data_IF_510481073411
#
_entry.id   IF_510481073411
#
_cell.length_a   1.000
_cell.length_b   1.000
_cell.length_c   1.000
_cell.angle_alpha   90.00
_cell.angle_beta   90.00
_cell.angle_gamma   90.00
#
_symmetry.space_group_name_H-M   'P 1'
#
loop_
_entity.id
_entity.type
_entity.pdbx_description
1 polymer ?
#
# COMPACT_ATOMS: atom_id res chain seq x y z
N UNK A 1 -23.23 -13.69 15.95
CA UNK A 1 -22.03 -13.34 14.92
C UNK A 1 -21.18 -13.98 15.48
N UNK A 2 -20.41 -14.66 14.33
CA UNK A 2 -19.30 -15.79 14.68
C UNK A 2 -18.24 -15.10 14.78
N UNK A 3 -16.97 -16.14 15.92
CA UNK A 3 -15.64 -15.65 15.29
C UNK A 3 -14.97 -15.41 13.92
N UNK A 4 -15.51 -16.14 13.05
CA UNK A 4 -15.71 -16.59 11.39
C UNK A 4 -15.44 -14.75 11.02
N UNK A 5 -16.82 -14.29 11.22
CA UNK A 5 -17.13 -12.89 10.46
C UNK A 5 -16.24 -11.65 11.18
N UNK A 6 -15.85 -11.69 12.27
CA UNK A 6 -14.82 -10.81 13.21
C UNK A 6 -13.93 -11.08 12.02
N UNK A 7 -12.56 -12.22 12.24
CA UNK A 7 -11.55 -12.56 11.69
C UNK A 7 -11.79 -11.99 10.07
N UNK A 8 -12.44 -12.05 9.60
CA UNK A 8 -12.77 -12.05 8.06
C UNK A 8 -13.00 -10.33 7.76
N UNK A 9 -13.57 -9.49 8.83
CA UNK A 9 -13.80 -8.33 8.79
C UNK A 9 -12.39 -7.57 8.90
N UNK A 10 -11.74 -8.18 9.43
CA UNK A 10 -10.58 -7.56 10.30
C UNK A 10 -9.48 -8.02 9.24
N UNK A 11 -9.35 -9.10 8.30
CA UNK A 11 -9.00 -8.91 7.16
C UNK A 11 -9.44 -8.08 5.91
N UNK A 12 -10.67 -7.79 5.92
CA UNK A 12 -10.84 -7.00 4.78
C UNK A 12 -10.21 -5.63 4.92
N UNK A 13 -10.41 -5.22 6.44
CA UNK A 13 -10.37 -3.71 6.61
C UNK A 13 -8.41 -3.63 6.75
N UNK A 14 -7.84 -4.50 7.00
CA UNK A 14 -6.29 -4.79 6.81
C UNK A 14 -5.90 -4.20 5.31
N UNK A 15 -6.30 -5.60 4.89
CA UNK A 15 -6.02 -4.77 3.22
C UNK A 15 -6.91 -4.02 2.77
N UNK A 16 -7.91 -3.35 3.05
CA UNK A 16 -8.37 -1.59 3.16
C UNK A 16 -7.65 -0.88 3.22
N UNK A 17 -7.00 -1.12 4.42
CA UNK A 17 -6.06 0.18 5.07
C UNK A 17 -4.75 0.26 3.75
N UNK A 18 -4.08 -1.03 3.68
CA UNK A 18 -3.27 -1.06 2.63
C UNK A 18 -3.38 -0.38 1.50
N UNK A 19 -4.57 -0.32 1.52
CA UNK A 19 -4.96 0.23 -0.08
C UNK A 19 -4.64 1.25 -0.01
N UNK A 20 -5.69 1.68 1.19
CA UNK A 20 -6.02 3.19 1.00
C UNK A 20 -4.41 4.16 0.99
N UNK A 21 -3.43 3.50 1.77
CA UNK A 21 -2.04 3.80 2.40
C UNK A 21 -1.27 3.91 0.67
N UNK A 22 -1.66 2.85 0.22
CA UNK A 22 -1.10 3.00 -1.29
C UNK A 22 -1.38 3.95 -2.20
N UNK A 23 -2.76 4.36 -2.21
CA UNK A 23 -3.16 5.24 -2.78
C UNK A 23 -2.56 6.26 -2.70
N UNK A 24 -2.29 6.97 -1.20
CA UNK A 24 -2.01 8.10 -0.87
C UNK A 24 -0.45 8.04 -0.92
N UNK A 25 0.06 7.07 -0.45
CA UNK A 25 1.74 7.22 -1.18
C UNK A 25 1.87 7.62 -2.89
N UNK A 26 1.13 6.88 -3.55
CA UNK A 26 1.12 6.86 -5.02
C UNK A 26 0.68 8.40 -5.40
N UNK A 27 -0.03 9.24 -4.90
CA UNK A 27 -0.68 10.35 -5.03
C UNK A 27 0.45 11.72 -4.71
N UNK A 28 1.18 11.10 -3.36
CA UNK A 28 2.55 11.91 -2.86
C UNK A 28 3.46 11.88 -4.07
N UNK A 29 3.86 10.48 -4.77
CA UNK A 29 4.81 10.11 -5.56
C UNK A 29 4.39 11.26 -6.80
N UNK A 30 3.09 11.06 -7.49
CA UNK A 30 2.52 11.71 -8.66
C UNK A 30 2.50 13.03 -8.22
N UNK A 31 2.30 13.89 -7.72
CA UNK A 31 2.46 15.29 -7.09
C UNK A 31 3.54 15.41 -7.50
N UNK A 32 4.93 14.89 -6.52
CA UNK A 32 6.07 15.08 -6.66
C UNK A 32 7.12 15.35 -7.86
N UNK A 33 6.49 14.33 -8.17
CA UNK A 33 7.22 13.98 -9.91
C UNK A 33 6.85 15.16 -10.61
N UNK A 34 6.06 15.36 -10.61
CA UNK A 34 5.05 16.35 -11.57
C UNK A 34 5.75 17.91 -11.28
N UNK A 35 6.28 18.12 -9.80
CA UNK A 35 6.57 19.48 -9.62
C UNK A 35 8.34 19.44 -9.93
N UNK A 36 8.77 18.14 -9.77
CA UNK A 36 10.22 18.42 -9.91
C UNK A 36 10.42 18.50 -11.92
N UNK A 37 9.74 17.79 -12.49
CA UNK A 37 9.29 18.06 -14.24
C UNK A 37 9.63 19.42 -14.00
N UNK A 38 8.33 19.97 -13.47
CA UNK A 38 8.25 21.54 -13.70
C UNK A 38 9.64 22.48 -13.46
N UNK A 39 10.48 22.15 -12.67
CA UNK A 39 11.60 22.53 -12.19
C UNK A 39 11.53 23.45 -10.65
N UNK A 40 10.19 22.81 -10.15
CA UNK A 40 10.15 23.18 -8.70
C UNK A 40 10.13 22.17 -7.28
N UNK A 41 11.10 21.50 -7.67
CA UNK A 41 11.25 20.20 -7.18
C UNK A 41 12.41 21.26 -5.94
N UNK A 42 12.59 20.98 -4.73
CA UNK A 42 13.41 21.22 -3.90
C UNK A 42 14.20 20.10 -3.55
N UNK A 43 15.62 19.93 -3.06
CA UNK A 43 15.96 19.05 -2.22
C UNK A 43 15.37 18.26 -1.77
N UNK A 44 14.64 18.89 -0.46
CA UNK A 44 13.82 17.68 0.56
C UNK A 44 12.85 16.65 0.03
N UNK A 45 12.21 17.49 -1.41
CA UNK A 45 11.33 16.94 -2.18
C UNK A 45 11.62 15.38 -2.69
N UNK A 46 13.11 15.04 -2.86
CA UNK A 46 13.66 13.88 -3.28
C UNK A 46 13.46 13.19 -1.94
N UNK A 47 13.71 12.91 -1.00
CA UNK A 47 13.89 12.80 0.38
C UNK A 47 12.08 11.80 0.53
N UNK A 48 10.90 13.36 0.21
CA UNK A 48 9.89 12.80 0.30
C UNK A 48 9.31 11.42 -0.44
N UNK A 49 9.65 11.85 -1.40
CA UNK A 49 9.25 11.11 -2.86
C UNK A 49 10.14 9.54 -2.41
N UNK A 50 11.34 9.07 -1.99
CA UNK A 50 11.78 8.44 -1.44
C UNK A 50 10.99 7.40 -0.57
N UNK A 51 11.00 7.96 0.27
CA UNK A 51 10.23 7.24 1.62
C UNK A 51 8.78 7.29 1.08
N UNK A 52 8.27 7.61 0.30
CA UNK A 52 6.64 7.51 -0.37
C UNK A 52 6.56 6.59 -0.92
N UNK A 53 7.85 6.10 -1.68
CA UNK A 53 8.24 4.78 -2.73
C UNK A 53 8.53 3.79 -2.10
N UNK A 54 8.68 3.76 -0.95
CA UNK A 54 9.60 3.08 0.24
C UNK A 54 8.26 2.32 1.01
N UNK A 55 7.52 3.41 1.42
CA UNK A 55 6.35 2.84 1.81
C UNK A 55 5.17 2.26 0.72
N UNK A 56 5.17 2.57 -0.22
CA UNK A 56 4.37 1.44 -1.33
C UNK A 56 4.64 0.34 -1.41
N UNK A 57 6.39 0.12 -1.44
CA UNK A 57 7.25 -0.94 -2.04
C UNK A 57 6.59 -1.87 -0.49
N UNK A 58 6.71 -1.46 0.80
CA UNK A 58 6.08 -2.08 2.05
C UNK A 58 5.06 -2.80 1.93
N UNK A 59 3.45 -1.77 1.92
CA UNK A 59 2.23 -1.49 1.42
C UNK A 59 1.87 -2.92 0.52
N UNK A 60 3.01 -3.01 -0.91
CA UNK A 60 2.62 -3.88 -1.91
C UNK A 60 3.11 -5.35 -1.39
N UNK A 61 4.20 -5.61 -0.64
CA UNK A 61 4.63 -6.84 -0.20
C UNK A 61 3.66 -7.28 0.77
N UNK A 62 2.92 -6.64 1.53
CA UNK A 62 1.97 -7.13 2.48
C UNK A 62 0.82 -7.23 1.75
N UNK A 63 -0.18 -7.07 0.71
CA UNK A 63 -0.92 -7.33 0.09
C UNK A 63 -0.43 -9.17 -0.61
N UNK A 64 0.75 -8.12 -1.17
CA UNK A 64 0.93 -9.81 -2.00
C UNK A 64 1.23 -11.08 -0.86
N UNK A 65 1.50 -10.72 -0.25
CA UNK A 65 1.48 -12.21 0.93
C UNK A 65 0.20 -12.17 1.56
N UNK A 66 -0.60 -11.46 1.65
CA UNK A 66 -1.85 -11.84 1.99
C UNK A 66 -2.57 -12.90 0.57
N UNK A 67 -2.44 -12.33 -0.37
CA UNK A 67 -3.13 -12.52 -1.59
C UNK A 67 -2.84 -14.65 -1.38
N UNK A 68 -1.20 -14.46 -1.71
CA UNK A 68 -0.56 -15.83 -1.25
C UNK A 68 -1.03 -16.44 -0.40
N UNK A 69 -1.36 -16.16 0.79
CA UNK A 69 -1.41 -17.22 1.85
C UNK A 69 -3.02 -17.53 1.51
N UNK A 70 -4.05 -16.56 1.25
CA UNK A 70 -5.05 -16.87 0.95
C UNK A 70 -5.72 -17.38 -0.54
N UNK A 71 -4.65 -17.60 -0.98
CA UNK A 71 -4.87 -18.81 -2.57
C UNK A 71 -4.32 -19.96 -2.07
N UNK A 72 -2.76 -19.87 -1.25
CA UNK A 72 -2.60 -21.29 -0.26
C UNK A 72 -3.90 -21.94 0.10
N UNK A 73 -4.39 -20.89 0.98
CA UNK A 73 -5.51 -21.87 1.86
C UNK A 73 -6.48 -22.90 0.47
N UNK A 74 -6.88 -21.78 -0.05
CA UNK A 74 -8.04 -22.61 -1.26
C UNK A 74 -7.42 -23.40 -1.98
N UNK A 75 -6.23 -23.44 -2.01
CA UNK A 75 -5.76 -24.88 -2.92
C UNK A 75 -5.75 -25.74 -1.86
N UNK A 76 -5.60 -25.98 -0.50
CA UNK A 76 -5.53 -26.94 0.46
C UNK A 76 -6.60 -27.48 0.70
N UNK A 77 -8.19 -26.78 0.39
CA UNK A 77 -9.34 -27.28 0.81
C UNK A 77 -10.08 -28.06 -0.24
#
# INVERSE_FOLDING_TARGET
>A
MSHRNLEDSGNVSMLELFRVEAENQSAILTSGLLEIERGQGAPQQLEILMRAAHSLKGAARIVNLQTAVGVAHAMED
#
